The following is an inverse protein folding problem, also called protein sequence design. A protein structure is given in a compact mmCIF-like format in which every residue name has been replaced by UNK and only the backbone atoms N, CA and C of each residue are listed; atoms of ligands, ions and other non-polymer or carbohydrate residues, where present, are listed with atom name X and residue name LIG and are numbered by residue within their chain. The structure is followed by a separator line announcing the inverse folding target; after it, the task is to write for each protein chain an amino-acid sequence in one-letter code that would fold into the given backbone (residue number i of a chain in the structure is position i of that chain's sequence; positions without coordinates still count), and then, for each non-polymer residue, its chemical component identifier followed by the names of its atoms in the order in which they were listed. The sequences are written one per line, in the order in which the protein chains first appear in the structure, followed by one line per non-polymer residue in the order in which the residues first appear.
data_IF_216433236065
#
_entry.id   IF_216433236065
#
_cell.length_a   1.000
_cell.length_b   1.000
_cell.length_c   1.000
_cell.angle_alpha   90.00
_cell.angle_beta   90.00
_cell.angle_gamma   90.00
#
_symmetry.space_group_name_H-M   'P 1'
#
loop_
_entity.id
_entity.type
_entity.pdbx_description
1 polymer ?
#
# COMPACT_ATOMS: atom_id res chain seq x y z
N UNK A 1 16.08 -20.90 -0.51
CA UNK A 1 16.76 -20.11 0.93
C UNK A 1 15.47 -19.29 1.15
N UNK A 2 15.51 -19.26 2.93
CA UNK A 2 14.41 -18.48 3.31
C UNK A 2 14.49 -17.10 3.25
N UNK A 3 13.42 -16.37 3.10
CA UNK A 3 13.29 -15.36 2.44
C UNK A 3 13.80 -14.03 3.42
N UNK A 4 14.83 -13.51 3.27
CA UNK A 4 15.28 -13.28 4.21
C UNK A 4 15.07 -11.38 4.48
N UNK A 5 15.03 -10.64 5.30
CA UNK A 5 14.41 -9.51 5.40
C UNK A 5 15.29 -8.94 6.17
N UNK A 6 15.51 -7.07 5.94
CA UNK A 6 16.60 -6.47 6.47
C UNK A 6 15.81 -5.13 7.15
N UNK A 7 17.10 -4.24 7.89
CA UNK A 7 16.33 -3.27 8.38
C UNK A 7 17.00 -2.46 8.19
N UNK A 8 16.53 -1.37 7.72
CA UNK A 8 16.78 0.19 7.89
C UNK A 8 16.43 1.02 8.80
N UNK A 9 17.58 1.98 9.65
CA UNK A 9 16.96 3.20 10.46
C UNK A 9 17.57 4.05 10.19
N UNK A 10 16.57 5.51 10.10
CA UNK A 10 16.76 6.80 9.40
C UNK A 10 16.27 7.84 10.36
N UNK A 11 17.66 8.53 11.21
CA UNK A 11 17.00 9.17 11.87
C UNK A 11 17.82 10.83 11.84
N UNK A 12 17.25 11.68 12.37
CA UNK A 12 17.99 13.42 12.11
C UNK A 12 19.27 13.03 12.91
N UNK A 13 20.07 13.22 12.27
CA UNK A 13 21.73 13.04 12.75
C UNK A 13 22.18 14.72 12.32
N UNK A 14 23.55 15.28 13.43
CA UNK A 14 23.43 16.58 13.89
C UNK A 14 24.52 16.73 12.75
N UNK A 15 25.25 15.50 12.06
CA UNK A 15 26.46 15.43 10.93
C UNK A 15 25.83 14.08 10.45
N UNK A 16 25.74 14.47 8.77
CA UNK A 16 25.70 13.25 8.22
C UNK A 16 26.66 13.32 8.07
N UNK A 17 26.96 11.71 6.82
CA UNK A 17 28.40 11.26 6.17
C UNK A 17 28.62 12.05 5.13
N UNK A 18 28.06 12.62 4.28
CA UNK A 18 27.96 13.65 3.26
C UNK A 18 28.03 15.36 3.97
N UNK A 19 28.56 15.38 5.41
CA UNK A 19 28.54 16.79 5.75
C UNK A 19 26.85 17.49 5.56
N UNK A 20 27.04 18.35 6.86
CA UNK A 20 25.86 18.76 7.28
C UNK A 20 24.61 18.31 7.95
N UNK A 21 23.75 18.87 8.48
CA UNK A 21 22.84 18.29 9.73
C UNK A 21 21.53 17.75 8.82
N UNK A 22 20.92 16.69 8.65
CA UNK A 22 19.85 16.12 8.29
C UNK A 22 19.51 14.38 8.64
N UNK A 23 18.15 13.95 8.30
CA UNK A 23 18.02 12.48 8.03
C UNK A 23 19.06 11.79 7.45
N UNK A 24 19.65 10.90 7.95
CA UNK A 24 20.86 9.93 7.80
C UNK A 24 20.19 8.58 7.98
N UNK A 25 21.13 7.25 7.29
CA UNK A 25 20.80 6.03 7.70
C UNK A 25 21.91 6.07 8.96
N UNK A 26 21.12 5.86 10.16
CA UNK A 26 22.11 5.54 11.34
C UNK A 26 22.25 3.96 11.64
N UNK A 27 21.49 3.23 11.03
CA UNK A 27 21.50 1.90 11.17
C UNK A 27 20.90 0.78 10.13
N UNK A 28 21.89 0.12 10.10
CA UNK A 28 21.13 -0.58 8.78
C UNK A 28 21.96 -2.14 8.89
N UNK A 29 21.37 -4.03 8.49
CA UNK A 29 21.24 -5.25 8.65
C UNK A 29 21.82 -4.96 6.94
N UNK A 30 21.81 -4.07 6.13
CA UNK A 30 21.51 -4.89 5.04
C UNK A 30 23.54 -4.96 4.36
N UNK A 31 23.45 -5.85 3.70
CA UNK A 31 25.14 -5.57 3.13
C UNK A 31 25.55 -4.75 2.56
N UNK A 32 27.01 -4.34 2.98
CA UNK A 32 27.61 -2.91 2.36
C UNK A 32 27.08 -2.40 0.68
N UNK A 33 27.16 -3.07 0.05
CA UNK A 33 27.23 -3.23 -1.45
C UNK A 33 25.32 -2.38 -1.83
N UNK A 34 24.73 -2.75 -0.93
CA UNK A 34 23.10 -3.12 -1.08
C UNK A 34 22.40 -1.17 -0.20
N UNK A 35 23.18 -1.50 0.74
CA UNK A 35 23.39 -0.27 2.10
C UNK A 35 22.90 1.55 0.99
N UNK A 36 24.09 1.48 0.06
CA UNK A 36 23.51 2.84 -0.58
C UNK A 36 22.90 2.82 -1.39
N UNK A 37 22.55 2.09 -1.97
CA UNK A 37 21.06 2.05 -3.16
C UNK A 37 19.88 2.04 -2.59
N UNK A 38 19.98 1.81 -1.53
CA UNK A 38 18.69 1.58 -0.75
C UNK A 38 18.27 2.68 0.26
N UNK A 39 19.68 3.49 0.38
CA UNK A 39 19.59 4.67 1.42
C UNK A 39 18.94 6.06 0.22
N UNK A 40 19.74 5.83 -0.97
CA UNK A 40 19.33 6.82 -2.10
C UNK A 40 17.95 6.54 -2.67
N UNK A 41 17.60 5.45 -2.67
CA UNK A 41 16.34 4.86 -2.94
C UNK A 41 15.04 5.89 -2.15
N UNK A 42 15.35 5.78 -1.13
CA UNK A 42 14.47 5.33 0.38
C UNK A 42 14.62 7.12 0.60
N UNK A 43 15.50 7.71 0.35
CA UNK A 43 16.39 9.47 1.08
C UNK A 43 15.02 10.40 0.82
N UNK A 44 14.31 10.00 -0.29
CA UNK A 44 12.99 11.36 -0.58
C UNK A 44 12.30 10.56 -0.32
N UNK A 45 11.47 9.39 0.16
CA UNK A 45 10.54 8.75 0.98
C UNK A 45 10.42 9.06 2.27
N UNK A 46 12.02 9.08 3.39
CA UNK A 46 11.95 9.09 4.73
C UNK A 46 12.15 10.60 4.97
N UNK A 47 12.24 11.49 4.39
CA UNK A 47 12.38 13.19 4.34
C UNK A 47 10.92 13.58 4.80
N UNK A 48 11.08 13.87 6.00
CA UNK A 48 10.10 14.71 6.60
C UNK A 48 9.55 15.90 6.80
N UNK A 49 8.47 17.06 6.39
CA UNK A 49 8.77 18.19 6.82
C UNK A 49 8.66 18.85 8.31
N UNK A 50 9.50 20.11 8.29
CA UNK A 50 9.25 20.49 10.39
C UNK A 50 8.19 20.34 10.56
N UNK A 51 7.61 20.17 11.51
CA UNK A 51 6.23 20.32 12.67
C UNK A 51 5.89 18.80 12.99
N UNK A 52 5.20 18.45 14.41
CA UNK A 52 5.27 17.63 14.56
C UNK A 52 4.65 16.35 13.93
N UNK A 53 5.63 15.30 13.87
CA UNK A 53 5.45 14.81 12.76
C UNK A 53 4.56 13.07 13.90
N UNK A 54 3.27 13.00 14.23
CA UNK A 54 2.41 11.70 14.10
C UNK A 54 3.02 11.13 13.30
N UNK A 55 2.82 9.66 13.58
CA UNK A 55 3.46 8.11 13.44
C UNK A 55 2.51 8.11 11.80
N UNK A 56 3.20 7.63 11.24
CA UNK A 56 2.67 6.99 10.24
C UNK A 56 3.27 5.86 9.35
N UNK A 57 2.64 5.25 8.36
CA UNK A 57 2.81 4.12 7.65
C UNK A 57 3.19 3.90 5.72
N UNK A 58 4.27 3.69 5.42
CA UNK A 58 4.07 3.57 4.08
C UNK A 58 4.51 2.16 3.71
N UNK A 59 4.00 1.87 2.10
CA UNK A 59 4.27 0.13 1.91
C UNK A 59 4.75 1.02 -0.11
N UNK A 60 6.04 0.34 0.17
CA UNK A 60 6.20 0.24 -1.57
C UNK A 60 7.10 -1.03 -2.08
N UNK A 61 7.08 -0.79 -3.22
CA UNK A 61 7.43 -2.15 -4.02
C UNK A 61 8.33 -1.90 -5.33
N UNK A 62 9.00 -2.54 -4.96
CA UNK A 62 10.52 -2.48 -5.82
C UNK A 62 10.51 -3.62 -6.85
N UNK A 63 9.95 -3.78 -7.63
CA UNK A 63 10.30 -5.05 -8.52
C UNK A 63 9.87 -6.67 -7.60
N UNK A 64 11.09 -7.03 -7.28
CA UNK A 64 11.11 -8.37 -6.58
C UNK A 64 11.08 -7.69 -5.07
N UNK A 65 11.17 -7.11 -4.63
CA UNK A 65 11.31 -6.26 -2.98
C UNK A 65 10.05 -5.45 -2.92
N UNK A 66 9.84 -5.34 -1.79
CA UNK A 66 9.32 -4.30 -0.91
C UNK A 66 9.58 -3.80 0.23
N UNK A 67 9.45 -2.34 0.70
CA UNK A 67 9.95 -1.89 1.24
C UNK A 67 8.50 -1.60 2.23
N UNK A 68 8.57 -1.66 3.92
CA UNK A 68 7.30 -1.21 4.37
C UNK A 68 8.48 -0.23 5.84
N UNK A 69 8.01 0.85 5.63
CA UNK A 69 8.10 2.29 6.12
C UNK A 69 7.30 2.57 7.89
N UNK A 70 7.92 2.22 8.95
CA UNK A 70 7.06 2.91 10.15
C UNK A 70 7.99 4.13 10.79
N UNK A 71 7.31 5.50 10.61
CA UNK A 71 7.87 6.66 10.70
C UNK A 71 7.42 6.94 12.24
N UNK A 72 7.77 6.68 13.23
CA UNK A 72 7.97 7.47 14.69
C UNK A 72 8.42 8.76 15.47
N UNK A 73 7.54 9.98 15.97
CA UNK A 73 8.01 10.76 16.31
C UNK A 73 8.76 10.76 17.60
N UNK A 74 9.92 10.99 17.52
CA UNK A 74 10.85 11.13 18.43
C UNK A 74 11.59 12.67 18.85
N UNK A 75 12.35 12.41 19.77
CA UNK A 75 13.10 14.04 20.44
C UNK A 75 14.43 14.07 19.54
N UNK A 76 15.16 14.63 19.01
CA UNK A 76 16.47 14.87 18.66
C UNK A 76 17.07 15.28 19.86
N UNK A 77 19.03 15.03 19.99
CA UNK A 77 19.80 15.89 20.51
C UNK A 77 19.57 16.82 21.18
N UNK A 78 18.84 18.10 20.93
CA UNK A 78 18.23 19.36 21.13
C UNK A 78 16.87 19.18 22.27
N UNK A 79 16.24 18.15 22.22
CA UNK A 79 14.62 18.21 22.68
C UNK A 79 13.76 18.95 21.30
N UNK A 80 14.37 18.67 20.28
CA UNK A 80 13.46 19.32 19.36
C UNK A 80 12.65 18.01 18.68
N UNK A 81 11.39 18.41 18.15
CA UNK A 81 10.50 17.27 17.01
C UNK A 81 11.65 16.85 15.86
N UNK A 82 11.19 15.42 15.74
CA UNK A 82 12.32 14.66 14.85
C UNK A 82 11.06 13.81 14.45
N UNK A 83 11.77 12.90 13.59
CA UNK A 83 11.20 11.76 13.50
C UNK A 83 12.21 10.54 12.96
N UNK A 84 12.13 9.65 13.53
CA UNK A 84 12.84 7.92 13.59
C UNK A 84 11.84 7.15 12.19
N UNK A 85 12.83 6.80 11.26
CA UNK A 85 11.93 5.86 10.35
C UNK A 85 12.71 4.62 10.07
N UNK A 86 11.73 3.41 10.62
CA UNK A 86 12.07 2.16 10.69
C UNK A 86 11.70 1.43 9.10
N UNK A 87 12.86 1.07 8.15
CA UNK A 87 12.34 0.18 6.86
C UNK A 87 12.48 -1.28 6.98
N UNK A 88 11.79 -1.37 7.23
CA UNK A 88 11.65 -3.12 6.72
C UNK A 88 12.14 -3.56 5.16
N UNK A 89 12.87 -4.16 4.26
CA UNK A 89 12.97 -4.39 3.20
C UNK A 89 13.48 -5.80 3.11
N UNK A 90 12.48 -6.51 2.35
CA UNK A 90 11.97 -8.04 1.48
C UNK A 90 11.41 -8.32 0.86
N UNK A 91 10.88 -9.66 0.47
CA UNK A 91 10.45 -9.81 -0.99
C UNK A 91 9.30 -9.74 -0.18
N UNK A 92 7.91 -9.19 -1.20
CA UNK A 92 6.60 -9.19 -1.24
C UNK A 92 5.89 -10.28 -0.87
N UNK A 93 6.14 -11.40 -0.87
CA UNK A 93 5.71 -12.47 -0.04
C UNK A 93 6.05 -12.58 1.19
N UNK A 94 6.74 -12.17 1.79
CA UNK A 94 6.97 -11.58 2.95
C UNK A 94 6.55 -10.06 3.45
N UNK A 95 6.54 -8.90 2.95
CA UNK A 95 6.64 -8.02 3.45
C UNK A 95 5.38 -7.28 1.75
N UNK A 96 3.61 -7.56 2.90
CA UNK A 96 3.14 -6.89 2.11
C UNK A 96 2.17 -6.19 2.47
N UNK A 97 1.04 -5.80 1.72
CA UNK A 97 0.04 -4.63 1.82
C UNK A 97 -0.60 -5.18 3.33
N UNK A 98 -0.89 -5.92 3.43
CA UNK A 98 -1.37 -6.71 4.40
C UNK A 98 -0.87 -6.19 6.03
N UNK A 99 0.23 -6.81 5.92
CA UNK A 99 1.32 -6.45 7.32
C UNK A 99 1.65 -4.97 7.36
N UNK A 100 1.81 -3.91 6.20
CA UNK A 100 2.19 -3.05 6.51
C UNK A 100 0.72 -2.24 7.33
N UNK A 101 -0.38 -2.68 6.87
CA UNK A 101 -1.94 -2.42 7.10
C UNK A 101 -2.15 -2.62 9.11
N UNK A 102 -1.72 -3.45 8.98
CA UNK A 102 -1.80 -4.17 10.46
C UNK A 102 -0.78 -3.57 11.11
N UNK A 103 -0.01 -2.96 11.00
CA UNK A 103 1.04 -2.50 11.56
C UNK A 103 0.48 -0.90 13.10
N UNK A 104 0.31 -0.90 14.15
CA UNK A 104 -0.13 0.05 14.94
C UNK A 104 0.95 1.76 14.61
N UNK A 105 -0.01 2.29 14.03
CA UNK A 105 1.17 3.77 14.37
C UNK A 105 1.94 3.87 15.78
N UNK A 106 0.82 3.60 16.61
CA UNK A 106 1.03 4.12 18.10
C UNK A 106 1.94 2.76 18.80
N UNK A 107 2.81 1.72 18.19
CA UNK A 107 2.96 0.90 18.50
C UNK A 107 4.58 0.71 18.07
N UNK A 108 5.66 1.39 17.81
CA UNK A 108 6.97 1.14 17.57
C UNK A 108 7.38 -0.29 17.72
N UNK A 109 8.11 -0.88 16.30
CA UNK A 109 8.55 -2.58 16.53
C UNK A 109 10.03 -1.73 17.36
N UNK A 110 10.50 -3.58 17.90
CA UNK A 110 11.64 -3.47 18.12
C UNK A 110 13.25 -3.51 17.09
N UNK A 111 14.00 -2.96 17.39
CA UNK A 111 14.91 -2.66 15.67
C UNK A 111 16.02 -4.17 16.05
N UNK A 112 16.12 -4.87 14.34
CA UNK A 112 16.72 -5.98 14.82
C UNK A 112 18.40 -5.68 14.33
N UNK A 113 19.19 -6.59 14.79
CA UNK A 113 20.49 -6.34 15.05
C UNK A 113 21.37 -7.13 13.94
N UNK A 114 20.09 -7.99 13.45
CA UNK A 114 20.36 -9.27 12.40
C UNK A 114 19.60 -8.94 11.60
N UNK A 115 19.80 -9.64 10.36
CA UNK A 115 18.49 -10.02 9.20
C UNK A 115 17.45 -11.16 9.81
N UNK A 116 16.37 -10.98 9.68
CA UNK A 116 15.60 -11.93 10.00
C UNK A 116 14.99 -13.18 8.61
N UNK A 117 15.15 -14.01 8.91
CA UNK A 117 14.43 -15.08 8.27
C UNK A 117 12.51 -14.98 8.29
N UNK A 118 12.38 -14.26 7.18
CA UNK A 118 10.80 -14.07 7.11
C UNK A 118 10.36 -12.92 8.01
N UNK A 119 9.36 -12.55 8.27
CA UNK A 119 8.64 -11.54 8.26
C UNK A 119 9.08 -11.07 10.30
N UNK A 120 9.58 -10.13 10.95
CA UNK A 120 9.94 -10.24 12.21
C UNK A 120 8.99 -10.31 12.94
N UNK A 121 9.70 -11.24 14.30
CA UNK A 121 8.41 -11.52 15.46
C UNK A 121 7.73 -9.62 15.82
N UNK A 122 8.72 -9.43 16.31
CA UNK A 122 8.84 -7.96 17.29
C UNK A 122 7.90 -6.92 16.01
N UNK A 123 7.84 -7.02 14.73
CA UNK A 123 6.98 -6.04 14.04
C UNK A 123 5.86 -7.01 13.95
N UNK A 124 5.85 -8.22 13.89
CA UNK A 124 4.36 -8.76 13.79
C UNK A 124 3.77 -8.59 14.97
N UNK A 125 4.20 -8.80 16.71
CA UNK A 125 3.80 -8.18 17.69
C UNK A 125 3.45 -6.84 18.23
N UNK A 126 3.73 -6.40 17.23
CA UNK A 126 3.16 -4.63 16.80
C UNK A 126 1.94 -4.57 15.94
N UNK A 127 1.37 -5.56 15.48
CA UNK A 127 0.62 -5.61 14.61
C UNK A 127 -0.95 -5.77 15.05
N UNK A 128 -1.90 -4.81 14.81
CA UNK A 128 -3.24 -5.61 14.60
C UNK A 128 -3.55 -6.49 14.15
N UNK A 129 -4.39 -7.89 14.96
CA UNK A 129 -5.07 -8.82 14.19
C UNK A 129 -5.76 -9.22 12.84
N UNK A 130 -5.72 -9.56 11.88
CA UNK A 130 -6.97 -9.55 10.74
C UNK A 130 -8.89 -9.83 11.32
N UNK A 131 -8.90 -10.17 12.49
CA UNK A 131 -10.33 -9.84 13.46
C UNK A 131 -10.13 -8.28 14.03
N UNK A 132 -9.21 -8.09 14.22
CA UNK A 132 -9.43 -6.54 14.74
C UNK A 132 -9.40 -5.32 13.49
N UNK A 133 -9.02 -5.42 12.49
CA UNK A 133 -9.15 -4.90 11.46
C UNK A 133 -10.23 -4.74 10.81
N UNK A 134 -10.86 -6.44 10.28
CA UNK A 134 -11.59 -6.43 10.04
C UNK A 134 -13.01 -5.67 11.34
N UNK A 135 -13.28 -5.74 12.33
CA UNK A 135 -14.23 -5.21 13.30
C UNK A 135 -13.61 -3.38 13.02
N UNK A 136 -12.81 -3.05 12.95
CA UNK A 136 -12.66 -1.64 12.62
C UNK A 136 -13.36 -1.34 10.92
N UNK A 137 -12.93 -2.46 10.25
CA UNK A 137 -13.21 -1.97 8.65
C UNK A 137 -15.02 -1.92 8.53
N UNK A 138 -15.91 -2.63 9.31
CA UNK A 138 -16.87 -2.85 9.49
C UNK A 138 -17.91 -1.27 9.24
N UNK A 139 -17.62 -0.65 10.24
CA UNK A 139 -18.97 0.61 10.23
C UNK A 139 -18.86 1.59 8.49
N UNK A 140 -17.00 1.20 7.91
CA UNK A 140 -16.64 2.07 6.74
C UNK A 140 -16.85 1.43 5.55
N UNK A 141 -17.87 0.61 5.65
CA UNK A 141 -17.92 -0.15 3.76
C UNK A 141 -18.26 0.60 3.07
N UNK A 142 -19.18 2.01 3.34
CA UNK A 142 -19.70 2.64 2.39
C UNK A 142 -18.37 3.63 2.01
N UNK A 143 -18.00 4.08 3.01
CA UNK A 143 -16.59 4.65 2.03
C UNK A 143 -15.45 3.53 1.65
N UNK A 144 -15.17 2.37 1.99
CA UNK A 144 -14.37 1.81 1.22
C UNK A 144 -14.92 1.32 0.09
N UNK A 145 -16.23 1.13 -0.34
CA UNK A 145 -16.54 0.78 -1.43
C UNK A 145 -16.09 1.97 -2.39
N UNK A 146 -16.64 3.33 -2.35
CA UNK A 146 -16.28 4.17 -2.81
C UNK A 146 -15.05 4.65 -3.03
N UNK A 147 -13.85 3.93 -2.08
CA UNK A 147 -12.91 4.36 -2.43
C UNK A 147 -12.15 2.88 -3.31
N UNK A 148 -12.33 1.74 -3.19
CA UNK A 148 -12.26 0.55 -4.14
C UNK A 148 -12.80 0.81 -5.45
N UNK A 149 -13.76 1.59 -5.75
CA UNK A 149 -14.30 1.95 -7.03
C UNK A 149 -13.42 2.80 -7.49
N UNK A 150 -13.20 3.74 -6.68
CA UNK A 150 -12.03 4.73 -7.51
C UNK A 150 -10.58 4.61 -7.76
N UNK A 151 -10.51 3.45 -7.31
CA UNK A 151 -8.99 2.61 -6.89
C UNK A 151 -9.22 1.87 -8.70
N UNK A 152 -9.91 1.18 -8.36
CA UNK A 152 -10.08 0.03 -9.68
C UNK A 152 -9.60 0.67 -11.13
N UNK A 153 -9.92 2.16 -10.99
CA UNK A 153 -9.73 3.21 -11.98
C UNK A 153 -8.13 4.01 -12.86
N UNK A 154 -8.03 3.31 -13.72
CA UNK A 154 -6.30 3.39 -14.35
C UNK A 154 -6.44 5.15 -13.70
N UNK A 155 -5.13 5.26 -13.38
CA UNK A 155 -4.77 6.71 -12.64
C UNK A 155 -3.28 6.92 -13.00
N UNK A 156 -2.73 7.96 -13.91
CA UNK A 156 -1.10 7.68 -13.73
C UNK A 156 -0.26 8.72 -12.29
N UNK A 157 -1.05 9.21 -12.17
CA UNK A 157 -0.68 9.86 -10.69
C UNK A 157 -0.34 9.31 -9.67
N UNK A 158 -1.71 8.14 -9.64
CA UNK A 158 -2.28 7.86 -8.15
C UNK A 158 -3.27 8.46 -7.53
N UNK A 159 -3.83 8.58 -6.37
CA UNK A 159 -4.92 9.08 -5.58
C UNK A 159 -4.38 9.75 -4.52
N UNK A 160 -4.87 10.88 -4.06
CA UNK A 160 -5.02 10.98 -2.58
C UNK A 160 -6.24 11.07 -2.31
N UNK A 161 -6.48 10.77 -0.68
CA UNK A 161 -7.97 10.14 -0.10
C UNK A 161 -8.01 11.48 1.50
N UNK A 162 -8.91 11.90 1.09
CA UNK A 162 -9.24 12.74 2.08
C UNK A 162 -10.99 11.85 3.02
N UNK A 163 -10.11 11.08 4.12
CA UNK A 163 -11.22 10.46 5.04
C UNK A 163 -11.51 10.44 5.79
N UNK A 164 -11.64 12.41 6.13
CA UNK A 164 -12.10 12.80 7.58
C UNK A 164 -11.15 12.16 8.87
N UNK A 165 -12.32 11.89 9.80
CA UNK A 165 -11.96 11.07 10.99
C UNK A 165 -11.73 9.77 10.90
N UNK A 166 -11.57 8.43 10.10
CA UNK A 166 -11.62 7.30 9.83
C UNK A 166 -10.20 6.83 9.77
N UNK A 167 -9.85 5.94 10.68
CA UNK A 167 -8.60 5.09 10.58
C UNK A 167 -8.38 5.25 9.25
N UNK A 168 -7.14 5.38 9.05
CA UNK A 168 -6.90 4.92 7.51
C UNK A 168 -6.84 3.50 7.20
N UNK A 169 -5.99 2.43 8.69
CA UNK A 169 -6.06 1.26 8.54
C UNK A 169 -7.43 0.56 7.79
N UNK A 170 -8.73 1.21 8.54
CA UNK A 170 -9.63 0.30 8.49
C UNK A 170 -10.32 0.31 6.55
N UNK A 171 -9.76 1.43 6.01
CA UNK A 171 -10.06 1.60 4.97
C UNK A 171 -9.05 0.77 3.86
N UNK A 172 -7.90 0.50 4.41
CA UNK A 172 -6.56 0.37 3.88
C UNK A 172 -6.61 -1.44 3.72
N UNK A 173 -7.01 -2.01 5.02
CA UNK A 173 -7.57 -3.48 5.07
C UNK A 173 -8.56 -3.82 4.38
N UNK A 174 -9.88 -3.04 3.43
CA UNK A 174 -10.73 -3.42 2.88
C UNK A 174 -9.96 -3.38 1.37
N UNK A 175 -9.46 -2.09 0.96
CA UNK A 175 -8.76 -1.98 -0.45
C UNK A 175 -7.39 -3.12 -0.43
N UNK A 176 -6.74 -3.82 0.21
CA UNK A 176 -6.14 -4.67 0.44
C UNK A 176 -6.59 -6.45 0.44
N UNK A 177 -7.87 -6.58 0.62
CA UNK A 177 -8.59 -7.53 0.59
C UNK A 177 -9.46 -7.43 -0.83
N UNK A 178 -9.64 -6.74 -1.57
CA UNK A 178 -10.28 -6.30 -2.51
C UNK A 178 -9.58 -6.39 -3.90
N UNK A 179 -8.24 -4.93 -4.14
CA UNK A 179 -7.24 -4.97 -5.19
C UNK A 179 -5.84 -5.55 -5.16
N UNK A 180 -5.34 -6.13 -3.79
CA UNK A 180 -4.17 -6.77 -3.73
C UNK A 180 -3.12 -5.80 -3.10
N UNK A 181 -2.42 -5.97 -3.39
CA UNK A 181 -1.08 -5.28 -2.84
C UNK A 181 -0.88 -4.12 -3.90
N UNK A 182 -1.58 -2.72 -3.36
CA UNK A 182 -1.19 -1.60 -3.79
C UNK A 182 -0.09 -0.87 -2.56
N UNK A 183 0.72 -0.01 -3.67
CA UNK A 183 2.00 0.71 -3.02
C UNK A 183 0.72 2.40 -1.95
N UNK A 184 1.24 2.57 -0.93
CA UNK A 184 0.45 3.51 -0.31
C UNK A 184 1.33 4.15 0.62
N UNK A 185 1.08 5.65 1.40
CA UNK A 185 1.24 5.96 2.41
C UNK A 185 0.53 6.68 3.27
N UNK A 186 0.76 6.66 4.05
CA UNK A 186 -0.69 7.47 5.51
C UNK A 186 0.12 8.42 6.04
N UNK A 187 -0.50 9.56 6.05
CA UNK A 187 -0.51 10.57 6.71
C UNK A 187 -0.22 10.71 7.84
N UNK A 188 0.66 11.43 8.48
CA UNK A 188 1.05 11.56 9.77
C UNK A 188 -0.07 12.74 11.04
N UNK A 189 -0.53 11.17 12.06
CA UNK A 189 -1.92 11.41 12.30
C UNK A 189 -1.96 13.04 13.32
N UNK A 190 -0.82 13.66 13.94
CA UNK A 190 -0.69 15.36 14.24
C UNK A 190 -1.26 16.19 13.54
N UNK A 191 -0.63 15.94 12.14
CA UNK A 191 -1.21 17.42 10.92
C UNK A 191 -2.73 17.08 10.68
N UNK A 192 -3.53 17.88 11.12
CA UNK A 192 -4.95 18.38 11.25
C UNK A 192 -5.32 19.12 10.17
N UNK A 193 -4.45 19.72 9.16
CA UNK A 193 -4.57 20.49 8.48
C UNK A 193 -5.68 19.33 7.04
N UNK A 194 -7.37 20.36 7.03
CA UNK A 194 -8.14 19.27 6.47
C UNK A 194 -8.01 19.62 4.89
N UNK A 195 -7.08 20.15 4.63
CA UNK A 195 -6.79 20.27 3.02
C UNK A 195 -5.93 19.41 2.89
N UNK A 196 -5.11 18.62 3.37
CA UNK A 196 -4.25 17.30 3.27
C UNK A 196 -5.06 15.84 3.15
N UNK A 197 -3.74 15.16 2.56
CA UNK A 197 -4.90 14.07 2.39
C UNK A 197 -4.23 12.83 3.94
N UNK A 198 -5.34 12.18 3.31
CA UNK A 198 -5.09 11.09 4.86
C UNK A 198 -4.74 10.05 4.58
N UNK A 199 -4.57 9.54 3.28
CA UNK A 199 -4.18 8.63 2.46
C UNK A 199 -3.25 8.84 0.95
N UNK A 200 -2.13 8.20 0.36
CA UNK A 200 -2.39 8.46 -1.02
C UNK A 200 -1.42 7.25 -1.31
N UNK A 201 -2.04 6.67 -2.69
CA UNK A 201 -1.94 5.85 -3.40
C UNK A 201 -1.05 6.03 -4.72
N UNK A 202 0.22 5.24 -4.95
CA UNK A 202 0.72 5.58 -6.00
C UNK A 202 0.60 4.48 -7.40
N UNK A 203 1.11 5.17 -8.04
CA UNK A 203 0.79 4.40 -9.44
C UNK A 203 1.70 4.74 -10.17
N UNK A 204 2.64 4.05 -10.79
CA UNK A 204 3.53 4.34 -11.70
C UNK A 204 4.89 4.58 -10.88
N UNK A 205 6.05 5.19 -11.54
CA UNK A 205 6.90 5.65 -10.92
C UNK A 205 7.17 7.13 -10.25
N UNK A 206 7.67 6.81 -9.01
CA UNK A 206 7.81 8.15 -8.01
C UNK A 206 7.55 9.27 -8.28
N UNK A 207 5.91 10.00 -8.12
CA UNK A 207 6.05 11.39 -7.88
C UNK A 207 6.83 11.96 -6.76
N UNK A 208 7.83 13.24 -7.24
CA UNK A 208 8.31 13.87 -5.22
C UNK A 208 7.20 14.09 -4.56
N UNK A 209 7.30 13.23 -3.28
CA UNK A 209 6.28 14.04 -2.01
C UNK A 209 4.98 13.65 -2.22
N UNK A 210 4.06 13.81 -1.14
CA UNK A 210 2.55 13.83 -0.55
C UNK A 210 1.97 15.01 -0.66
N UNK A 211 2.76 16.16 -1.96
CA UNK A 211 2.31 17.34 -1.91
C UNK A 211 1.74 17.48 -3.46
N UNK A 212 0.22 17.18 -3.37
CA UNK A 212 -0.67 18.36 -4.04
C UNK A 212 -1.41 18.30 -5.55
N UNK A 213 -0.50 18.51 -6.38
CA UNK A 213 -0.63 19.02 -7.85
C UNK A 213 -1.22 17.79 -8.84
N UNK A 214 -0.59 16.72 -8.79
CA UNK A 214 -1.02 15.95 -10.13
C UNK A 214 -2.03 14.68 -9.66
N UNK A 215 -1.82 14.50 -8.14
CA UNK A 215 -3.11 13.14 -8.41
C UNK A 215 -4.42 13.96 -8.30
N UNK A 216 -5.08 12.41 -8.52
CA UNK A 216 -6.81 12.48 -8.67
C UNK A 216 -7.22 12.30 -7.27
N UNK A 217 -7.96 13.25 -6.75
CA UNK A 217 -8.29 13.63 -5.70
C UNK A 217 -9.66 13.04 -5.12
N UNK A 218 -9.97 11.87 -4.08
CA UNK A 218 -11.04 11.52 -3.55
C UNK A 218 -11.23 11.80 -2.24
N UNK A 219 -12.40 12.27 -2.15
CA UNK A 219 -13.42 13.02 -0.48
C UNK A 219 -14.31 11.93 -0.52
N UNK A 220 -14.21 10.99 0.59
CA UNK A 220 -14.98 10.19 1.10
C UNK A 220 -15.95 10.62 1.57
N UNK A 221 -16.11 11.95 2.02
CA UNK A 221 -17.40 12.16 2.36
C UNK A 221 -18.37 12.96 1.99
N UNK A 222 -17.77 13.45 0.54
CA UNK A 222 -18.70 13.86 -0.21
C UNK A 222 -18.86 13.45 -1.45
N UNK A 223 -18.14 12.19 -2.23
CA UNK A 223 -18.20 11.61 -3.13
C UNK A 223 -19.16 10.79 -4.06
N UNK A 224 -20.14 12.36 -4.97
CA UNK A 224 -21.51 11.78 -5.40
C UNK A 224 -20.94 11.51 -7.17
N UNK A 225 -20.06 11.11 -7.73
CA UNK A 225 -19.84 10.85 -9.47
C UNK A 225 -19.79 10.08 -10.17
N UNK A 226 -19.90 9.21 -9.02
CA UNK A 226 -19.01 7.56 -9.87
C UNK A 226 -19.99 6.60 -10.40
N UNK A 227 -20.04 6.14 -11.40
CA UNK A 227 -21.05 5.37 -12.18
C UNK A 227 -21.51 4.13 -11.38
N UNK A 228 -22.90 4.06 -11.47
CA UNK A 228 -23.74 3.12 -10.38
C UNK A 228 -23.11 1.72 -10.33
N UNK A 229 -22.60 1.12 -12.02
CA UNK A 229 -21.99 -0.01 -12.20
C UNK A 229 -20.81 -0.12 -11.24
N UNK A 230 -20.12 0.58 -11.37
CA UNK A 230 -18.45 0.35 -10.86
C UNK A 230 -18.80 0.50 -9.20
N UNK A 231 -19.83 1.29 -8.94
CA UNK A 231 -19.96 1.00 -7.37
C UNK A 231 -20.75 -0.06 -7.00
N UNK A 232 -21.66 -0.84 -8.05
CA UNK A 232 -22.18 -2.19 -7.68
C UNK A 232 -20.92 -2.97 -7.76
N UNK A 233 -19.98 -2.97 -8.34
CA UNK A 233 -18.44 -3.84 -8.25
C UNK A 233 -18.30 -4.22 -7.27
N UNK A 234 -18.19 -2.93 -6.80
CA UNK A 234 -17.16 -2.54 -5.60
C UNK A 234 -17.60 -2.95 -4.35
N UNK A 235 -18.91 -2.96 -4.46
CA UNK A 235 -20.18 -3.26 -3.19
C UNK A 235 -19.75 -4.44 -3.07
N UNK A 236 -20.44 -5.31 -3.86
CA UNK A 236 -19.88 -7.01 -3.79
C UNK A 236 -18.66 -7.37 -3.47
N UNK A 237 -17.65 -6.95 -4.18
CA UNK A 237 -15.90 -7.14 -3.41
C UNK A 237 -15.98 -6.83 -2.08
N UNK A 238 -16.36 -5.36 -1.67
CA UNK A 238 -16.40 -5.08 0.28
C UNK A 238 -16.86 -5.79 0.50
N UNK A 239 -18.91 -6.45 0.58
CA UNK A 239 -19.12 -7.42 0.78
C UNK A 239 -18.59 -8.61 1.04
N UNK A 240 -18.40 -9.19 -0.14
CA UNK A 240 -17.72 -10.54 0.14
C UNK A 240 -16.43 -10.64 0.88
N UNK A 241 -16.03 -9.50 0.77
CA UNK A 241 -14.55 -10.07 1.81
C UNK A 241 -14.82 -9.32 3.30
N UNK A 242 -15.95 -8.65 3.89
CA UNK A 242 -16.31 -8.39 5.14
C UNK A 242 -17.50 -8.90 5.86
N UNK A 243 -18.16 -9.80 4.63
CA UNK A 243 -19.11 -10.41 5.25
C UNK A 243 -18.88 -11.65 5.45
N UNK A 244 -18.09 -12.71 4.80
CA UNK A 244 -17.59 -13.97 4.93
C UNK A 244 -17.38 -14.43 5.67
N UNK A 245 -17.28 -14.07 7.38
CA UNK A 245 -16.71 -14.18 8.44
C UNK A 245 -17.70 -13.99 9.46
N UNK A 246 -18.86 -13.99 9.23
CA UNK A 246 -19.86 -14.08 10.49
C UNK A 246 -20.67 -15.38 10.36
N UNK A 247 -20.30 -16.19 9.24
CA UNK A 247 -21.61 -17.35 9.07
C UNK A 247 -20.75 -18.18 8.85
N UNK A 248 -20.44 -19.10 9.93
CA UNK A 248 -20.04 -20.68 10.45
C UNK A 248 -21.00 -21.06 11.09
N UNK A 249 -22.18 -20.74 10.91
CA UNK A 249 -23.27 -21.52 11.73
C UNK A 249 -23.88 -23.00 10.70
N UNK A 250 -23.39 -24.03 10.94
CA UNK A 250 -24.28 -25.00 10.31
C UNK A 250 -25.58 -24.92 9.50
N UNK A 251 -25.70 -25.30 8.39
CA UNK A 251 -26.43 -26.00 7.71
C UNK A 251 -25.93 -27.17 6.89
N UNK A 252 -26.40 -28.38 7.48
CA UNK A 252 -26.28 -29.66 7.54
C UNK A 252 -27.23 -29.70 5.98
N UNK A 253 -26.47 -30.49 4.97
CA UNK A 253 -27.56 -30.62 3.50
C UNK A 253 -28.81 -30.63 3.74
N UNK A 254 -29.96 -30.65 3.63
CA UNK A 254 -30.94 -30.76 2.85
C UNK A 254 -30.30 -31.49 1.24
N UNK A 255 -30.90 -32.54 0.83
CA UNK A 255 -30.57 -33.00 -1.04
C UNK A 255 -31.90 -32.85 -1.25
N UNK A 256 -32.53 -31.83 -2.21
CA UNK A 256 -33.47 -31.57 -3.11
C UNK A 256 -33.11 -31.72 -4.50
N UNK A 257 -32.99 -33.25 -5.18
CA UNK A 257 -32.76 -32.93 -6.31
C UNK A 257 -34.04 -33.21 -7.30
N UNK A 258 -33.73 -31.70 -7.89
CA UNK A 258 -34.41 -31.18 -9.16
C UNK A 258 -33.72 -31.48 -10.60
N UNK A 259 -33.45 -32.14 -11.03
CA UNK A 259 -33.41 -32.67 -12.42
C UNK A 259 -33.52 -31.21 -13.53
N UNK A 260 -32.41 -30.77 -13.79
CA UNK A 260 -33.19 -29.73 -14.61
C UNK A 260 -32.06 -30.08 -16.42
N UNK A 261 -32.39 -30.69 -16.72
CA UNK A 261 -31.73 -30.80 -18.29
C UNK A 261 -31.95 -29.59 -18.84
N UNK A 262 -30.95 -29.07 -19.33
CA UNK A 262 -30.73 -27.71 -20.22
C UNK A 262 -29.85 -27.62 -20.88
N UNK A 263 -29.45 -26.96 -22.30
CA UNK A 263 -28.41 -27.47 -23.19
C UNK A 263 -27.18 -26.55 -23.09
N UNK A 264 -26.27 -27.05 -23.61
CA UNK A 264 -24.79 -27.19 -23.25
C UNK A 264 -24.66 -25.67 -23.61
N UNK A 265 -23.79 -25.20 -22.95
CA UNK A 265 -23.50 -23.32 -22.86
C UNK A 265 -22.54 -23.25 -24.43
N UNK A 266 -22.99 -22.73 -25.13
CA UNK A 266 -21.99 -22.32 -25.95
C UNK A 266 -20.43 -21.10 -25.51
N UNK A 267 -19.45 -21.36 -27.04
CA UNK A 267 -18.01 -21.39 -26.55
C UNK A 267 -18.31 -19.89 -26.67
N UNK A 268 -17.60 -18.76 -25.36
CA UNK A 268 -17.94 -17.52 -25.36
C UNK A 268 -17.06 -16.78 -26.48
N UNK A 269 -17.66 -16.24 -27.04
CA UNK A 269 -16.86 -15.54 -28.01
C UNK A 269 -15.65 -14.43 -27.39
N UNK A 270 -14.66 -14.93 -27.91
CA UNK A 270 -13.92 -14.03 -27.55
C UNK A 270 -13.64 -12.63 -28.05
N UNK A 271 -13.53 -11.42 -27.31
CA UNK A 271 -13.63 -9.83 -27.99
C UNK A 271 -12.39 -9.41 -29.04
N UNK A 272 -12.85 -9.66 -30.08
CA UNK A 272 -12.34 -9.00 -31.20
C UNK A 272 -11.34 -7.98 -31.44
N UNK A 273 -11.43 -6.93 -29.96
CA UNK A 273 -11.03 -5.87 -29.55
C UNK A 273 -9.49 -6.10 -28.98
N UNK A 274 -9.68 -7.24 -28.42
CA UNK A 274 -8.26 -7.60 -27.70
C UNK A 274 -7.49 -8.06 -28.54
N UNK A 275 -7.52 -9.10 -29.77
CA UNK A 275 -7.15 -9.64 -30.68
C UNK A 275 -5.94 -7.96 -31.64
N UNK A 276 -6.88 -7.19 -31.72
CA UNK A 276 -6.31 -6.71 -32.20
C UNK A 276 -5.38 -5.52 -31.73
N UNK A 277 -5.38 -5.40 -30.06
CA UNK A 277 -4.50 -4.59 -29.20
C UNK A 277 -3.35 -5.79 -29.51
N UNK A 278 -3.33 -6.56 -28.92
CA UNK A 278 -2.38 -7.55 -29.32
C UNK A 278 -0.92 -7.36 -30.46
N UNK A 279 -2.11 -7.60 -31.53
CA UNK A 279 -1.27 -7.56 -33.35
C UNK A 279 -1.17 -5.94 -33.25
N UNK A 280 -1.30 -5.24 -32.73
CA UNK A 280 -1.08 -3.69 -32.50
C UNK A 280 0.77 -3.76 -31.75
N UNK A 281 0.95 -3.98 -30.42
CA UNK A 281 2.01 -4.16 -29.95
C UNK A 281 3.14 -5.46 -30.33
N UNK A 282 2.34 -6.05 -31.01
CA UNK A 282 3.26 -6.69 -31.86
C UNK A 282 3.88 -6.10 -33.10
N UNK A 283 3.35 -5.39 -33.80
CA UNK A 283 3.88 -4.38 -35.01
C UNK A 283 4.65 -3.42 -34.34
N UNK A 284 4.60 -2.42 -33.35
CA UNK A 284 5.23 -1.90 -32.86
C UNK A 284 6.57 -2.24 -32.22
N UNK A 285 6.95 -3.66 -31.35
CA UNK A 285 7.96 -4.37 -31.02
C UNK A 285 8.83 -4.58 -32.53
N UNK A 286 8.35 -5.19 -33.60
CA UNK A 286 8.82 -5.41 -34.85
C UNK A 286 9.46 -3.60 -35.18
N UNK A 287 8.73 -2.84 -35.47
CA UNK A 287 9.55 -1.44 -36.04
C UNK A 287 10.62 -1.29 -35.26
N UNK A 288 10.87 -0.83 -33.51
CA UNK A 288 11.54 -0.60 -33.02
C UNK A 288 12.71 -1.65 -33.13
N UNK A 289 12.22 -2.89 -33.09
CA UNK A 289 13.88 -3.68 -33.12
C UNK A 289 14.33 -3.56 -34.50
N UNK A 290 13.68 -3.34 -35.61
CA UNK A 290 14.58 -2.94 -37.25
C UNK A 290 14.88 -1.49 -37.14
N UNK A 291 14.50 -0.12 -36.38
CA UNK A 291 15.15 0.99 -36.01
C UNK A 291 16.05 0.92 -35.23
N UNK A 292 15.99 0.02 -34.01
CA UNK A 292 17.81 -0.28 -33.28
C UNK A 292 18.09 -0.82 -33.94
N UNK A 293 18.23 -2.01 -34.99
CA UNK A 293 19.36 -2.43 -35.77
C UNK A 293 20.44 -1.92 -37.24
N UNK A 294 19.29 -0.86 -37.62
CA UNK A 294 19.76 0.06 -38.50
C UNK A 294 20.42 1.12 -38.20
N UNK A 295 21.07 1.72 -36.90
CA UNK A 295 21.76 3.06 -36.40
C UNK A 295 23.44 2.25 -35.70
#
# INVERSE_FOLDING_TARGET
MPARVDLLVFEWAPRLPGGGSGLGLVESTLPADQRQVWAERLERRVSVPSGGAGPSTCYLRYGDQAALLHRSPVRDVHNRWASSTQVLIGPPSVITMRRAVALRPDRAPQRLDQPADGYPRSWADASDTGADLDRQARPHRGEATVLVAELSRARPHGWAVRAGDIDPRALLWTVAACLGDMEFSTRETEITDPELPTLVFVNGPPARSSVGTARHWVDLGTATDLPARDLAIAADLVETHTGRRGGTSSRTRDVGTAKVTGPAPAPAAFPLHLLMLAAWWAAVAILLTVLSAGS
#
